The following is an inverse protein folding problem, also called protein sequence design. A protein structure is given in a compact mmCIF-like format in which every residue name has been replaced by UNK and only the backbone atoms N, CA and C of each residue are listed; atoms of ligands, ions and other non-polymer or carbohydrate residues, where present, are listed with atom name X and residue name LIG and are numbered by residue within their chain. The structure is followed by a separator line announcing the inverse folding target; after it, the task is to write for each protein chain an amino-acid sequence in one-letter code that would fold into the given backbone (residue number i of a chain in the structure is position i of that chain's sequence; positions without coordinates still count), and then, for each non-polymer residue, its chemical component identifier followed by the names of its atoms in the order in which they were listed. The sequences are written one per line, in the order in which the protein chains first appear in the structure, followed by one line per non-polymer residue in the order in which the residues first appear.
data_IF_962361302956
#
_entry.id   IF_962361302956
#
_cell.length_a   1.000
_cell.length_b   1.000
_cell.length_c   1.000
_cell.angle_alpha   90.00
_cell.angle_beta   90.00
_cell.angle_gamma   90.00
#
_symmetry.space_group_name_H-M   'P 1'
#
loop_
_entity.id
_entity.type
_entity.pdbx_description
1 polymer ?
#
# COMPACT_ATOMS: atom_id res chain seq x y z
N UNK A 1 22.89 -11.56 10.94
CA UNK A 1 23.47 -10.79 12.29
C UNK A 1 22.48 -9.00 11.90
N UNK A 2 22.01 -8.89 13.24
CA UNK A 2 21.64 -7.50 13.36
C UNK A 2 22.55 -6.46 14.06
N UNK A 3 22.67 -5.81 13.43
CA UNK A 3 23.78 -4.22 13.24
C UNK A 3 23.13 -3.73 14.61
N UNK A 4 23.14 -3.57 15.69
CA UNK A 4 22.83 -3.05 16.56
C UNK A 4 23.74 -2.69 17.61
N UNK A 5 23.73 -1.35 17.51
CA UNK A 5 24.90 -0.26 18.12
C UNK A 5 24.34 0.79 18.98
N UNK A 6 25.34 1.26 19.83
CA UNK A 6 25.04 2.35 21.09
C UNK A 6 26.06 2.68 21.05
N UNK A 7 25.76 4.49 21.23
CA UNK A 7 26.91 5.69 21.12
C UNK A 7 26.36 5.86 23.14
N UNK A 8 28.02 5.22 23.47
CA UNK A 8 28.16 5.37 24.74
C UNK A 8 28.61 6.96 25.67
N UNK A 9 28.93 7.53 24.41
CA UNK A 9 29.01 9.16 25.07
C UNK A 9 27.77 9.79 25.06
N UNK A 10 26.75 9.09 23.65
CA UNK A 10 24.98 9.70 23.99
C UNK A 10 23.99 9.01 24.64
N UNK A 11 24.56 8.14 25.16
CA UNK A 11 23.56 7.26 25.86
C UNK A 11 23.55 7.48 27.40
N UNK A 12 22.25 7.40 28.30
CA UNK A 12 21.76 8.33 29.18
C UNK A 12 21.64 7.06 29.46
N UNK A 13 21.71 6.21 29.95
CA UNK A 13 21.13 4.85 30.12
C UNK A 13 19.66 4.44 30.64
N UNK A 14 18.98 5.58 29.91
CA UNK A 14 17.22 5.82 30.46
C UNK A 14 16.22 4.66 29.92
N UNK A 15 17.24 3.53 29.88
CA UNK A 15 16.08 2.62 29.51
C UNK A 15 15.27 2.47 28.72
N UNK A 16 14.39 3.46 27.70
CA UNK A 16 13.68 3.54 27.15
C UNK A 16 13.62 2.58 26.17
N UNK A 17 14.64 2.41 25.15
CA UNK A 17 14.83 1.33 24.12
C UNK A 17 14.40 0.02 24.35
N UNK A 18 15.25 -0.33 25.52
CA UNK A 18 14.60 -1.72 26.34
C UNK A 18 13.35 -1.67 26.90
N UNK A 19 12.13 -1.01 27.36
CA UNK A 19 11.41 -1.13 27.31
C UNK A 19 10.24 -0.93 26.33
N UNK A 20 10.43 -0.72 25.45
CA UNK A 20 9.41 -0.30 23.95
C UNK A 20 9.97 -1.70 23.33
N UNK A 21 10.54 -2.46 23.71
CA UNK A 21 10.90 -3.74 22.75
C UNK A 21 9.90 -5.03 23.47
N UNK A 22 8.96 -4.87 22.61
CA UNK A 22 7.93 -5.59 22.84
C UNK A 22 8.40 -7.12 23.02
N UNK A 23 9.70 -7.68 21.96
CA UNK A 23 9.80 -8.99 21.99
C UNK A 23 11.16 -9.16 22.79
N UNK A 24 11.50 -8.22 23.58
CA UNK A 24 12.23 -8.34 24.47
C UNK A 24 13.88 -8.75 24.30
N UNK A 25 14.27 -8.31 23.08
CA UNK A 25 15.88 -8.62 22.30
C UNK A 25 16.32 -8.19 22.69
N UNK A 26 16.14 -7.20 23.66
CA UNK A 26 17.23 -6.14 24.40
C UNK A 26 17.55 -6.07 25.75
N UNK A 27 17.87 -6.42 26.13
CA UNK A 27 18.39 -5.88 28.06
C UNK A 27 18.74 -4.93 28.31
N UNK A 28 18.75 -4.30 29.60
CA UNK A 28 19.81 -3.25 30.15
C UNK A 28 20.73 -3.57 30.90
N UNK A 29 22.11 -3.13 30.49
CA UNK A 29 23.75 -3.63 31.29
C UNK A 29 24.12 -2.42 31.71
N UNK A 30 25.25 -1.87 31.51
CA UNK A 30 25.20 -0.33 31.73
C UNK A 30 25.02 0.32 30.39
N UNK A 31 24.51 -0.11 29.16
CA UNK A 31 24.49 0.15 27.95
C UNK A 31 23.25 -0.65 27.79
N UNK A 32 21.97 -0.48 27.13
CA UNK A 32 21.55 -1.49 26.14
C UNK A 32 22.22 -2.30 25.24
N UNK A 33 22.00 -3.39 25.51
CA UNK A 33 22.49 -4.51 24.38
C UNK A 33 21.43 -5.73 23.70
N UNK A 34 21.92 -5.92 22.35
CA UNK A 34 20.94 -7.07 21.63
C UNK A 34 21.10 -8.52 22.59
N UNK A 35 20.68 -9.12 23.34
CA UNK A 35 20.47 -10.61 24.14
C UNK A 35 20.23 -11.58 22.93
N UNK A 36 19.03 -11.31 21.75
CA UNK A 36 18.60 -12.34 21.52
C UNK A 36 17.98 -11.87 19.72
N UNK A 37 18.67 -12.07 19.18
CA UNK A 37 18.51 -11.32 17.35
C UNK A 37 17.60 -12.23 16.46
N UNK A 38 17.01 -13.15 17.38
CA UNK A 38 15.94 -13.98 16.89
C UNK A 38 14.61 -13.40 17.48
N UNK A 39 14.67 -12.97 18.37
CA UNK A 39 13.43 -12.48 18.72
C UNK A 39 13.24 -11.08 18.39
N UNK A 40 14.27 -9.89 17.68
CA UNK A 40 14.35 -9.01 16.92
C UNK A 40 13.55 -9.07 15.62
N UNK A 41 12.34 -8.07 15.84
CA UNK A 41 11.35 -8.62 14.42
C UNK A 41 12.05 -7.45 13.73
N UNK A 42 12.58 -6.51 13.68
CA UNK A 42 13.38 -5.53 12.77
C UNK A 42 12.42 -3.65 13.14
N UNK A 43 11.67 -3.69 13.82
CA UNK A 43 10.55 -2.34 13.84
C UNK A 43 11.26 -1.14 14.25
N UNK A 44 12.35 -1.14 14.50
CA UNK A 44 13.80 -0.38 14.87
C UNK A 44 12.96 0.86 15.93
N UNK A 45 12.02 1.01 16.96
CA UNK A 45 11.51 1.17 17.93
C UNK A 45 12.58 1.78 18.58
N UNK A 46 13.56 0.85 19.09
CA UNK A 46 14.95 1.40 20.03
C UNK A 46 15.45 2.41 19.51
N UNK A 47 15.32 2.71 18.15
CA UNK A 47 16.45 3.81 17.27
C UNK A 47 15.04 4.93 17.29
N UNK A 48 14.12 4.63 17.44
CA UNK A 48 12.95 6.24 17.83
C UNK A 48 12.24 6.44 18.87
N UNK A 49 12.21 5.41 19.88
CA UNK A 49 12.66 6.26 21.46
C UNK A 49 13.88 6.91 21.64
N UNK A 50 14.63 6.52 21.49
CA UNK A 50 15.74 7.12 21.89
C UNK A 50 15.99 8.74 22.00
N UNK A 51 16.16 9.39 23.36
CA UNK A 51 15.75 11.13 23.45
C UNK A 51 16.99 11.19 22.56
N UNK A 52 18.38 10.88 23.17
CA UNK A 52 19.37 11.10 22.67
C UNK A 52 19.94 11.20 21.44
N UNK A 53 19.42 10.00 20.55
CA UNK A 53 19.85 9.48 19.12
C UNK A 53 21.24 8.35 19.70
N UNK A 54 21.34 7.98 20.61
CA UNK A 54 22.51 6.94 21.02
C UNK A 54 22.01 5.51 20.47
N UNK A 55 21.18 5.09 20.06
CA UNK A 55 20.83 3.54 19.05
C UNK A 55 21.22 3.98 17.67
N UNK A 56 21.76 2.91 17.04
CA UNK A 56 21.67 2.63 15.81
C UNK A 56 21.67 0.84 15.36
N UNK A 57 20.66 0.93 14.47
CA UNK A 57 20.15 -0.47 13.78
C UNK A 57 19.99 -0.49 12.77
N UNK A 58 20.31 -1.85 12.39
CA UNK A 58 20.45 -2.58 10.74
C UNK A 58 21.25 -0.88 10.11
N UNK A 59 22.40 -0.59 10.37
CA UNK A 59 22.92 0.44 9.27
C UNK A 59 22.01 1.87 9.43
N UNK A 60 20.69 1.90 9.84
CA UNK A 60 20.32 3.25 10.59
C UNK A 60 20.30 4.06 11.90
N UNK A 61 21.13 5.56 11.57
CA UNK A 61 21.33 6.09 12.74
C UNK A 61 20.41 7.04 13.17
N UNK A 62 20.00 7.89 14.12
CA UNK A 62 19.39 9.18 14.72
C UNK A 62 19.77 10.06 13.09
N UNK A 63 20.71 10.52 13.15
CA UNK A 63 21.05 11.17 12.22
C UNK A 63 20.66 11.01 10.43
N UNK A 64 20.04 9.95 10.37
CA UNK A 64 19.68 9.13 9.30
C UNK A 64 17.73 9.75 9.09
N UNK A 65 17.35 9.46 10.29
CA UNK A 65 15.94 10.18 10.30
C UNK A 65 15.41 11.31 10.98
N UNK A 66 14.23 11.84 10.19
CA UNK A 66 13.64 12.94 10.19
C UNK A 66 13.07 13.00 11.65
N UNK A 67 13.40 13.88 12.57
CA UNK A 67 12.44 14.39 14.07
C UNK A 67 11.13 14.79 13.52
N UNK A 68 10.38 14.07 14.88
CA UNK A 68 8.84 14.41 14.68
C UNK A 68 8.57 15.73 15.17
N UNK A 69 9.08 16.47 16.05
CA UNK A 69 9.16 17.58 16.27
C UNK A 69 9.35 18.59 15.23
N UNK A 70 8.11 19.38 15.10
CA UNK A 70 7.81 20.31 14.06
C UNK A 70 7.80 20.00 12.45
N UNK A 71 7.63 18.58 12.15
CA UNK A 71 7.49 17.81 11.20
C UNK A 71 6.58 17.05 10.78
N UNK A 72 5.67 17.04 12.18
CA UNK A 72 3.80 16.70 11.61
C UNK A 72 3.37 17.65 10.98
N UNK A 73 2.17 16.93 10.37
CA UNK A 73 1.22 18.08 10.02
C UNK A 73 0.24 18.54 10.25
N UNK A 74 -0.29 19.89 10.69
CA UNK A 74 -0.95 20.73 11.65
C UNK A 74 -2.15 19.58 11.07
N UNK A 75 -3.09 19.09 12.33
CA UNK A 75 -4.33 18.53 12.35
C UNK A 75 -5.33 19.07 11.68
N UNK A 76 -5.66 20.32 11.02
CA UNK A 76 -6.33 20.77 10.07
C UNK A 76 -6.36 20.59 8.59
N UNK A 77 -4.53 20.48 8.34
CA UNK A 77 -4.26 19.95 7.18
C UNK A 77 -4.57 18.39 6.82
N UNK A 78 -4.03 17.45 7.59
CA UNK A 78 -4.32 16.30 7.69
C UNK A 78 -5.93 15.96 7.61
N UNK A 79 -6.93 16.49 8.17
CA UNK A 79 -8.05 16.37 8.13
C UNK A 79 -8.84 16.56 6.33
N UNK A 80 -8.37 18.16 6.43
CA UNK A 80 -8.11 18.53 4.39
C UNK A 80 -8.00 17.27 3.62
N UNK A 81 -6.93 16.59 4.19
CA UNK A 81 -6.33 15.67 2.85
C UNK A 81 -7.29 14.70 2.86
N UNK A 82 -8.04 13.88 4.28
CA UNK A 82 -8.86 12.95 4.28
C UNK A 82 -10.11 13.46 3.39
N UNK A 83 -10.47 14.56 4.24
CA UNK A 83 -11.95 14.71 3.61
C UNK A 83 -12.17 15.19 2.10
N UNK A 84 -10.68 15.82 1.73
CA UNK A 84 -10.28 15.86 -0.08
C UNK A 84 -10.07 15.00 -1.01
N UNK A 85 -9.68 13.61 -0.28
CA UNK A 85 -10.06 12.28 -1.19
C UNK A 85 -10.57 11.90 -2.02
N UNK A 86 -10.84 12.05 -2.96
CA UNK A 86 -11.63 11.35 -4.06
C UNK A 86 -11.26 9.80 -4.42
N UNK A 87 -12.10 8.91 -4.84
CA UNK A 87 -11.96 7.93 -5.70
C UNK A 87 -12.22 8.51 -7.67
N UNK A 88 -10.86 9.08 -8.36
CA UNK A 88 -10.29 9.50 -9.84
C UNK A 88 -10.84 8.75 -10.74
N UNK A 89 -11.89 8.98 -11.24
CA UNK A 89 -12.24 8.03 -12.44
C UNK A 89 -11.73 8.71 -13.56
N UNK A 90 -11.38 9.80 -14.06
CA UNK A 90 -11.01 10.41 -15.43
C UNK A 90 -9.53 10.92 -15.10
N UNK A 91 -8.90 10.78 -15.85
CA UNK A 91 -7.17 10.50 -15.94
C UNK A 91 -6.64 11.23 -17.25
N UNK A 92 -5.51 12.23 -17.16
CA UNK A 92 -4.75 13.10 -18.04
C UNK A 92 -4.15 11.14 -18.54
N UNK A 93 -3.82 11.43 -20.02
CA UNK A 93 -3.01 9.94 -20.94
C UNK A 93 -1.56 10.95 -20.60
N UNK A 94 -1.08 10.70 -19.48
CA UNK A 94 0.06 11.08 -19.22
C UNK A 94 1.07 10.34 -18.09
N UNK A 95 2.13 9.99 -18.43
CA UNK A 95 3.32 9.09 -17.30
C UNK A 95 3.53 9.75 -16.34
N UNK A 96 3.16 9.11 -14.88
CA UNK A 96 3.83 9.74 -13.77
C UNK A 96 5.75 9.59 -13.41
N UNK A 97 5.94 10.45 -13.22
CA UNK A 97 7.43 10.59 -13.43
C UNK A 97 8.06 8.96 -12.02
N UNK A 98 9.05 8.57 -12.79
CA UNK A 98 9.58 7.07 -12.20
C UNK A 98 10.08 7.98 -10.70
N UNK A 99 10.68 9.19 -10.67
CA UNK A 99 11.35 10.08 -9.30
C UNK A 99 10.06 10.43 -8.39
N UNK A 100 8.66 10.68 -8.83
CA UNK A 100 7.61 10.88 -8.23
C UNK A 100 7.08 9.55 -8.08
N UNK A 101 6.92 8.54 -8.83
CA UNK A 101 6.54 7.17 -8.11
C UNK A 101 7.15 6.78 -7.31
N UNK A 102 8.89 6.07 -7.54
CA UNK A 102 8.91 6.24 -6.11
C UNK A 102 9.24 6.39 -4.92
N UNK A 103 8.78 8.09 -4.80
CA UNK A 103 8.39 8.60 -3.56
C UNK A 103 7.33 8.13 -3.14
N UNK A 104 6.06 7.51 -4.00
CA UNK A 104 4.80 7.15 -3.91
C UNK A 104 5.10 5.88 -3.15
N UNK A 105 6.04 5.60 -3.57
CA UNK A 105 5.93 3.38 -2.96
C UNK A 105 6.64 3.79 -1.83
N UNK A 106 7.78 4.55 -1.87
CA UNK A 106 8.79 4.46 -0.61
C UNK A 106 8.05 5.39 0.98
N UNK A 107 7.00 6.14 0.64
CA UNK A 107 6.10 6.61 1.56
C UNK A 107 4.95 5.04 1.88
N UNK A 108 5.05 4.70 0.57
CA UNK A 108 3.71 3.44 1.22
C UNK A 108 4.52 2.05 2.06
N UNK A 109 5.65 2.12 1.71
CA UNK A 109 6.44 0.90 2.51
C UNK A 109 6.49 1.46 4.42
N UNK A 110 6.39 2.48 4.75
CA UNK A 110 6.10 2.45 6.16
C UNK A 110 4.58 2.25 6.75
N UNK A 111 3.77 1.40 5.91
CA UNK A 111 2.80 0.70 6.17
C UNK A 111 2.85 -0.55 7.10
N UNK A 112 2.11 -0.50 8.29
CA UNK A 112 2.14 -1.32 9.45
C UNK A 112 1.94 -2.71 8.69
N UNK A 113 2.93 -3.94 9.03
CA UNK A 113 2.64 -5.51 8.46
C UNK A 113 2.32 -6.19 9.77
N UNK A 114 1.89 -7.10 9.71
CA UNK A 114 1.60 -8.17 10.58
C UNK A 114 3.43 -8.60 11.05
N UNK A 115 3.53 -8.40 12.50
CA UNK A 115 4.64 -9.04 13.01
C UNK A 115 6.13 -8.15 12.47
N UNK A 116 5.73 -7.24 11.61
CA UNK A 116 6.93 -6.01 11.18
C UNK A 116 7.38 -6.97 9.92
N UNK A 117 6.78 -7.94 9.18
CA UNK A 117 6.94 -8.99 8.15
C UNK A 117 7.75 -8.42 7.09
N UNK A 118 6.44 -7.32 6.60
CA UNK A 118 7.32 -6.62 5.37
C UNK A 118 7.57 -7.64 4.14
N UNK A 119 6.00 -8.23 3.66
CA UNK A 119 6.62 -9.52 2.85
C UNK A 119 5.60 -9.41 1.88
N UNK A 120 5.08 -8.09 1.66
CA UNK A 120 4.65 -7.54 0.82
C UNK A 120 5.22 -7.67 -0.99
N UNK A 121 4.66 -7.70 -1.66
CA UNK A 121 4.69 -7.93 -3.28
C UNK A 121 4.04 -6.69 -3.91
N UNK A 122 4.58 -5.49 -4.43
CA UNK A 122 4.22 -4.20 -5.33
C UNK A 122 3.97 -4.78 -6.61
N UNK A 123 3.39 -5.49 -7.27
CA UNK A 123 3.63 -5.19 -9.16
C UNK A 123 2.91 -3.78 -9.85
N UNK A 124 3.89 -2.74 -9.72
CA UNK A 124 3.04 -1.44 -10.85
C UNK A 124 3.63 -1.82 -12.31
N UNK A 125 2.38 -1.69 -12.68
CA UNK A 125 2.47 -1.24 -14.34
C UNK A 125 2.40 0.67 -14.18
N UNK A 126 3.75 1.26 -14.49
CA UNK A 126 3.66 2.41 -14.61
C UNK A 126 4.38 3.29 -15.61
N UNK A 127 3.96 2.64 -17.43
CA UNK A 127 3.85 3.14 -18.38
C UNK A 127 2.45 2.80 -18.91
N UNK A 128 2.23 3.95 -19.56
CA UNK A 128 0.74 3.86 -20.74
C UNK A 128 0.74 2.71 -21.52
N UNK A 129 1.55 2.35 -22.36
CA UNK A 129 1.81 1.65 -23.25
C UNK A 129 1.74 0.26 -22.79
N UNK A 130 2.45 -0.26 -21.46
CA UNK A 130 2.09 -1.36 -20.55
C UNK A 130 0.95 -1.42 -20.58
N UNK A 131 0.19 -0.75 -19.95
CA UNK A 131 -1.71 -0.50 -19.48
C UNK A 131 -2.25 -0.60 -20.50
N UNK A 132 -2.01 -0.18 -21.18
CA UNK A 132 -3.13 -0.47 -22.77
C UNK A 132 -2.55 -1.81 -23.36
N UNK A 133 -1.63 -2.24 -23.42
CA UNK A 133 -1.20 -3.94 -23.33
C UNK A 133 -1.53 -4.84 -22.59
N UNK A 134 -1.82 -4.48 -21.46
CA UNK A 134 -3.13 -5.06 -19.80
C UNK A 134 -4.48 -5.07 -19.87
N UNK A 135 -4.88 -3.52 -20.20
CA UNK A 135 -6.07 -3.39 -20.57
C UNK A 135 -6.63 -4.44 -21.90
N UNK A 136 -6.30 -3.84 -22.61
CA UNK A 136 -6.62 -4.94 -24.05
C UNK A 136 -6.41 -6.65 -23.88
N UNK A 137 -5.71 -6.93 -23.25
CA UNK A 137 -5.39 -8.07 -22.99
C UNK A 137 -6.43 -8.69 -21.90
N UNK A 138 -6.86 -7.99 -20.93
CA UNK A 138 -8.04 -8.33 -20.21
C UNK A 138 -9.52 -8.08 -20.89
N UNK A 139 -9.90 -6.60 -21.51
CA UNK A 139 -10.96 -7.31 -22.38
C UNK A 139 -10.89 -8.56 -23.62
N UNK A 140 -10.27 -8.48 -24.09
CA UNK A 140 -10.06 -10.12 -25.51
C UNK A 140 -10.47 -10.90 -24.59
N UNK A 141 -9.66 -11.16 -23.28
CA UNK A 141 -9.83 -12.73 -22.95
C UNK A 141 -11.55 -12.72 -22.02
N UNK A 142 -11.87 -11.32 -21.38
CA UNK A 142 -13.44 -11.78 -21.12
C UNK A 142 -14.39 -11.72 -22.17
N UNK A 143 -13.87 -11.25 -23.30
CA UNK A 143 -15.12 -11.15 -24.61
C UNK A 143 -14.66 -12.83 -24.90
N UNK A 144 -13.39 -13.39 -25.11
CA UNK A 144 -13.12 -14.85 -25.52
C UNK A 144 -14.54 -16.07 -24.62
N UNK A 145 -14.23 -15.32 -23.00
CA UNK A 145 -14.93 -16.43 -22.42
C UNK A 145 -16.38 -16.47 -22.65
N UNK A 146 -17.08 -14.73 -22.66
CA UNK A 146 -18.21 -14.51 -22.76
C UNK A 146 -18.79 -15.39 -24.24
N UNK A 147 -18.29 -15.32 -25.30
CA UNK A 147 -18.40 -16.39 -26.29
C UNK A 147 -18.13 -17.53 -26.55
N UNK A 148 -17.61 -18.26 -25.49
CA UNK A 148 -17.33 -19.50 -24.74
C UNK A 148 -18.57 -20.35 -24.05
N UNK A 149 -19.20 -19.55 -23.58
CA UNK A 149 -19.20 -19.09 -22.21
C UNK A 149 -18.91 -20.26 -20.87
N UNK A 150 -17.58 -20.09 -20.97
CA UNK A 150 -16.57 -20.65 -20.30
C UNK A 150 -16.40 -19.41 -18.99
N UNK A 151 -17.43 -18.34 -19.34
CA UNK A 151 -17.16 -17.18 -17.96
C UNK A 151 -17.65 -17.94 -16.65
N UNK A 152 -16.63 -17.76 -15.74
CA UNK A 152 -17.09 -18.32 -14.16
C UNK A 152 -18.26 -17.72 -13.73
N UNK A 153 -18.77 -18.33 -12.80
CA UNK A 153 -19.59 -18.01 -11.68
C UNK A 153 -18.37 -17.26 -10.46
N UNK A 154 -19.23 -15.79 -10.79
CA UNK A 154 -18.83 -14.91 -9.76
C UNK A 154 -19.39 -13.70 -9.21
N UNK A 155 -19.17 -13.15 -8.28
CA UNK A 155 -19.76 -11.65 -8.32
C UNK A 155 -20.38 -10.77 -9.13
N UNK A 156 -19.99 -10.34 -10.24
CA UNK A 156 -19.77 -9.63 -11.01
C UNK A 156 -20.00 -10.05 -12.61
N UNK A 157 -20.50 -11.63 -12.32
CA UNK A 157 -20.20 -12.62 -13.73
C UNK A 157 -21.04 -11.44 -14.53
N UNK A 158 -22.36 -10.65 -14.21
CA UNK A 158 -23.25 -9.98 -15.68
C UNK A 158 -22.01 -8.67 -16.38
N UNK A 159 -21.61 -8.55 -15.31
CA UNK A 159 -20.78 -7.21 -15.82
C UNK A 159 -19.66 -7.50 -16.58
N UNK A 160 -18.86 -8.76 -16.51
CA UNK A 160 -17.59 -9.11 -17.13
C UNK A 160 -18.03 -9.44 -18.55
N UNK A 161 -19.68 -10.47 -18.72
CA UNK A 161 -19.87 -11.09 -19.73
C UNK A 161 -20.41 -9.77 -20.68
N UNK A 162 -20.58 -8.63 -20.07
CA UNK A 162 -20.63 -7.43 -21.27
C UNK A 162 -19.49 -6.75 -21.65
N UNK A 163 -18.51 -6.90 -20.70
CA UNK A 163 -17.54 -5.67 -20.56
C UNK A 163 -16.26 -5.87 -22.33
N UNK A 164 -16.40 -7.02 -22.05
CA UNK A 164 -15.70 -7.55 -23.32
C UNK A 164 -16.15 -7.16 -24.61
N UNK A 165 -17.55 -7.18 -24.84
CA UNK A 165 -18.20 -6.91 -25.84
C UNK A 165 -17.97 -5.29 -25.96
N UNK A 166 -18.37 -4.64 -24.98
CA UNK A 166 -18.69 -3.26 -25.16
C UNK A 166 -17.30 -2.33 -25.14
N UNK A 167 -16.46 -2.98 -24.54
CA UNK A 167 -14.38 -2.87 -25.25
C UNK A 167 -14.67 -2.55 -27.05
N UNK A 168 -15.24 -4.45 -27.13
CA UNK A 168 -14.76 -4.23 -28.62
C UNK A 168 -15.68 -3.34 -29.54
N UNK A 169 -16.87 -3.13 -29.35
CA UNK A 169 -17.82 -2.49 -30.04
C UNK A 169 -17.38 -0.75 -30.18
N UNK A 170 -16.83 -0.39 -28.90
CA UNK A 170 -17.12 1.13 -28.72
C UNK A 170 -15.55 1.37 -27.53
N UNK A 171 -15.12 1.04 -27.25
CA UNK A 171 -13.76 1.25 -26.62
C UNK A 171 -14.09 1.20 -25.08
N UNK A 172 -15.30 0.78 -24.71
CA UNK A 172 -15.75 1.07 -23.29
C UNK A 172 -14.53 0.94 -22.35
N UNK A 173 -14.34 1.54 -21.39
CA UNK A 173 -13.79 0.71 -20.53
C UNK A 173 -13.96 1.15 -19.15
N UNK A 174 -14.76 0.20 -18.85
CA UNK A 174 -15.64 -0.20 -17.17
C UNK A 174 -14.47 -0.36 -15.95
N UNK A 175 -13.77 -1.40 -16.53
CA UNK A 175 -12.96 -1.73 -15.63
C UNK A 175 -11.66 -0.88 -14.70
N UNK A 176 -10.70 -0.37 -16.28
CA UNK A 176 -9.67 0.63 -16.24
C UNK A 176 -9.76 2.17 -15.96
N UNK A 177 -10.74 2.57 -16.38
CA UNK A 177 -11.34 3.98 -16.49
C UNK A 177 -10.23 4.79 -16.79
N UNK A 178 -9.83 4.23 -18.38
CA UNK A 178 -8.51 5.32 -18.94
C UNK A 178 -7.57 5.41 -17.87
N UNK A 179 -7.30 4.55 -17.37
CA UNK A 179 -6.08 4.73 -16.27
C UNK A 179 -4.54 4.78 -16.56
N UNK A 180 -3.60 5.38 -16.59
CA UNK A 180 -2.20 5.22 -17.02
C UNK A 180 -1.36 4.43 -16.33
N UNK A 181 -1.86 3.83 -15.64
CA UNK A 181 -1.41 3.43 -14.19
C UNK A 181 -1.92 2.19 -13.61
N UNK A 182 -1.23 1.26 -12.67
CA UNK A 182 -1.98 0.45 -11.57
C UNK A 182 -0.88 0.03 -10.83
N UNK A 183 -1.54 -0.01 -9.61
CA UNK A 183 -0.39 -0.99 -8.26
C UNK A 183 -1.44 -1.83 -7.56
N UNK A 184 -0.91 -2.83 -7.67
CA UNK A 184 -1.48 -4.36 -7.85
C UNK A 184 -0.66 -4.79 -6.08
N UNK A 185 -0.99 -4.95 -5.43
CA UNK A 185 -0.81 -5.67 -4.00
C UNK A 185 -1.00 -6.97 -3.58
N UNK A 186 -0.09 -7.73 -3.78
CA UNK A 186 -0.44 -8.99 -2.93
C UNK A 186 0.72 -9.38 -1.26
N UNK A 187 0.41 -10.48 -0.59
CA UNK A 187 1.07 -11.11 0.09
C UNK A 187 1.64 -12.32 0.30
N UNK A 188 2.60 -12.71 0.97
CA UNK A 188 2.28 -14.34 1.09
C UNK A 188 1.61 -14.90 1.57
N UNK A 189 1.45 -16.14 1.49
CA UNK A 189 0.28 -16.89 1.61
C UNK A 189 0.54 -17.13 3.17
N UNK A 190 1.86 -17.30 3.60
CA UNK A 190 2.18 -17.86 5.07
C UNK A 190 2.26 -16.41 5.65
N UNK A 191 2.18 -15.08 5.55
CA UNK A 191 1.89 -14.17 6.02
C UNK A 191 1.44 -14.10 7.34
N UNK A 192 1.84 -13.38 8.40
CA UNK A 192 0.76 -13.69 9.95
C UNK A 192 -0.68 -12.68 9.33
N UNK A 193 -0.78 -11.02 8.82
CA UNK A 193 -1.58 -10.67 8.26
C UNK A 193 -1.76 -10.72 6.71
N UNK A 194 -2.73 -11.85 6.26
CA UNK A 194 -2.46 -12.05 4.36
C UNK A 194 -3.61 -11.33 3.93
N UNK A 195 -4.45 -11.00 4.73
CA UNK A 195 -5.54 -9.98 4.04
C UNK A 195 -5.54 -8.85 4.21
N UNK A 196 -4.56 -8.05 5.35
CA UNK A 196 -4.89 -6.84 6.23
C UNK A 196 -3.69 -6.28 5.72
N UNK A 197 -2.84 -6.40 5.97
CA UNK A 197 -1.70 -5.78 5.46
C UNK A 197 -1.64 -5.50 3.57
N UNK A 198 -2.11 -6.25 2.60
CA UNK A 198 -1.91 -5.23 1.23
C UNK A 198 -3.46 -4.56 1.08
N UNK A 199 -4.04 -4.35 2.49
CA UNK A 199 -5.30 -3.21 2.46
C UNK A 199 -4.88 -1.47 2.81
N UNK A 200 -3.38 -2.10 3.95
CA UNK A 200 -3.34 -0.98 4.38
C UNK A 200 -2.04 -0.20 3.96
N UNK A 201 -1.52 -0.75 2.95
CA UNK A 201 -0.22 -0.45 1.98
C UNK A 201 -1.04 0.84 0.82
N UNK A 202 -1.51 0.25 0.07
CA UNK A 202 -2.31 0.96 -0.84
C UNK A 202 -2.83 2.29 0.01
N UNK A 203 -3.77 2.32 1.22
CA UNK A 203 -4.17 3.57 1.87
C UNK A 203 -2.82 4.51 2.45
N UNK A 204 -1.84 4.24 2.60
CA UNK A 204 -0.50 5.19 2.69
C UNK A 204 -0.12 5.52 1.38
N UNK A 205 -0.04 4.92 0.21
CA UNK A 205 0.14 5.18 -1.38
C UNK A 205 -1.24 6.00 -1.42
N UNK A 206 -2.09 6.00 -1.32
CA UNK A 206 -3.81 6.89 -1.56
C UNK A 206 -3.09 8.27 -1.41
N UNK A 207 -3.00 8.39 -0.10
CA UNK A 207 -2.73 9.28 1.18
C UNK A 207 -1.49 10.62 0.75
N UNK A 208 -0.35 9.29 0.26
CA UNK A 208 0.78 10.67 -0.08
C UNK A 208 0.29 10.87 -1.89
N UNK A 209 -0.21 9.79 -2.45
CA UNK A 209 -0.67 10.29 -3.86
C UNK A 209 -1.49 11.51 -4.07
N UNK A 210 -2.42 11.55 -3.30
CA UNK A 210 -3.45 12.99 -2.67
C UNK A 210 -2.94 14.46 -2.42
N UNK A 211 -1.18 14.21 -1.57
CA UNK A 211 -1.02 14.89 -1.57
C UNK A 211 -0.16 15.92 -2.31
N UNK A 212 0.43 14.82 -3.32
CA UNK A 212 1.29 15.16 -4.64
C UNK A 212 0.68 15.14 -5.76
N UNK A 213 -0.82 15.40 -5.48
CA UNK A 213 -1.83 15.74 -6.66
C UNK A 213 -2.37 14.51 -7.66
N UNK A 214 -1.48 13.48 -7.25
CA UNK A 214 -2.19 12.07 -7.89
C UNK A 214 -3.45 11.68 -7.37
N UNK A 215 -4.33 11.45 -8.52
CA UNK A 215 -5.37 10.83 -9.03
C UNK A 215 -5.51 9.02 -8.47
N UNK A 216 -5.91 8.70 -7.17
CA UNK A 216 -6.21 7.22 -7.01
C UNK A 216 -7.59 6.69 -7.15
N UNK A 217 -7.88 5.19 -7.34
CA UNK A 217 -9.23 4.29 -7.40
C UNK A 217 -8.73 2.99 -7.05
N UNK A 218 -9.52 2.67 -5.63
CA UNK A 218 -9.82 1.32 -5.42
C UNK A 218 -10.37 1.12 -6.05
N UNK A 219 -9.50 -0.09 -7.09
CA UNK A 219 -10.41 -0.95 -8.64
C UNK A 219 -11.06 -2.42 -7.79
N UNK A 220 -11.95 -2.32 -7.48
CA UNK A 220 -13.27 -3.59 -7.05
C UNK A 220 -13.14 -4.60 -8.36
N UNK A 221 -13.57 -4.03 -9.51
CA UNK A 221 -13.81 -4.34 -10.57
C UNK A 221 -12.70 -5.45 -11.32
N UNK A 222 -11.13 -4.05 -11.05
CA UNK A 222 -9.81 -5.25 -11.48
C UNK A 222 -9.69 -6.12 -10.44
N UNK A 223 -9.43 -6.01 -9.51
CA UNK A 223 -9.41 -7.10 -7.92
C UNK A 223 -10.29 -8.15 -8.81
N UNK A 224 -11.66 -8.11 -8.42
CA UNK A 224 -12.42 -9.33 -8.69
C UNK A 224 -11.94 -9.76 -10.06
N UNK A 225 -11.38 -9.57 -11.09
CA UNK A 225 -11.34 -9.93 -12.15
C UNK A 225 -10.17 -10.48 -12.65
N UNK A 226 -9.19 -10.01 -11.54
CA UNK A 226 -8.21 -10.93 -11.68
C UNK A 226 -7.95 -11.94 -10.85
N UNK A 227 -9.22 -11.52 -9.39
CA UNK A 227 -8.87 -13.03 -8.76
C UNK A 227 -9.82 -13.95 -9.20
N UNK A 228 -11.02 -13.93 -9.70
CA UNK A 228 -12.10 -14.62 -9.99
C UNK A 228 -12.27 -15.11 -11.36
N UNK A 229 -12.08 -14.49 -12.14
CA UNK A 229 -12.03 -14.63 -13.67
C UNK A 229 -10.86 -14.83 -14.62
N UNK A 230 -9.86 -14.08 -14.21
CA UNK A 230 -8.61 -14.10 -14.68
C UNK A 230 -7.23 -14.52 -13.79
N UNK A 231 -7.22 -15.70 -12.95
CA UNK A 231 -6.22 -15.89 -11.89
C UNK A 231 -4.90 -16.33 -12.59
N UNK A 232 -5.13 -16.59 -14.40
CA UNK A 232 -4.15 -17.09 -14.96
C UNK A 232 -3.15 -15.29 -15.30
N UNK A 233 -3.50 -14.78 -15.16
CA UNK A 233 -2.70 -13.16 -15.42
C UNK A 233 -2.03 -12.70 -14.25
N UNK A 234 -2.25 -13.11 -12.89
CA UNK A 234 -1.60 -13.21 -11.82
C UNK A 234 0.35 -13.35 -11.63
N UNK A 235 0.67 -14.49 -12.35
CA UNK A 235 2.31 -14.69 -13.05
C UNK A 235 2.62 -13.85 -13.96
N UNK A 236 2.13 -13.56 -14.98
CA UNK A 236 2.29 -12.32 -16.13
C UNK A 236 2.19 -10.96 -15.01
N UNK A 237 1.52 -10.64 -14.14
CA UNK A 237 1.49 -9.27 -13.26
C UNK A 237 2.60 -9.40 -11.85
N UNK A 238 3.76 -10.37 -12.49
CA UNK A 238 4.99 -11.12 -11.41
C UNK A 238 3.71 -11.46 -10.04
N UNK A 239 2.73 -11.91 -9.85
CA UNK A 239 2.43 -12.49 -8.63
C UNK A 239 2.58 -13.65 -8.42
N UNK A 240 3.93 -14.55 -7.98
CA UNK A 240 3.69 -15.98 -8.08
C UNK A 240 2.60 -16.98 -7.22
N UNK A 241 2.37 -18.30 -7.67
CA UNK A 241 1.58 -18.52 -6.51
C UNK A 241 1.58 -18.63 -5.26
N UNK A 242 2.60 -18.27 -4.63
CA UNK A 242 3.20 -18.74 -3.18
C UNK A 242 2.81 -16.61 -2.49
N UNK A 243 1.53 -16.13 -3.39
CA UNK A 243 1.13 -15.32 -2.84
C UNK A 243 -0.41 -15.08 -3.06
N UNK A 244 -1.26 -14.28 -2.34
CA UNK A 244 -2.27 -14.10 -2.53
C UNK A 244 -2.65 -12.40 -3.19
N UNK A 245 -3.70 -12.62 -4.15
CA UNK A 245 -3.92 -11.29 -4.19
C UNK A 245 -4.38 -10.58 -3.56
N UNK A 246 -4.09 -9.24 -2.99
CA UNK A 246 -4.29 -8.39 -1.73
C UNK A 246 -5.61 -7.20 -2.62
N UNK A 247 -5.27 -6.55 -3.01
CA UNK A 247 -5.96 -5.41 -4.35
C UNK A 247 -5.28 -4.80 -5.26
N UNK A 248 -5.83 -3.76 -5.68
CA UNK A 248 -5.93 -3.52 -7.43
C UNK A 248 -6.41 -2.00 -6.51
N UNK A 249 -5.43 -0.95 -7.38
CA UNK A 249 -5.03 0.41 -7.38
C UNK A 249 -5.07 1.08 -8.55
N UNK A 250 -5.94 1.94 -9.35
CA UNK A 250 -5.22 2.73 -10.50
C UNK A 250 -4.92 3.95 -9.91
N UNK A 251 -4.08 4.70 -11.00
CA UNK A 251 -3.86 6.17 -10.28
C UNK A 251 -3.17 6.59 -11.82
N UNK A 252 -2.95 7.79 -11.58
CA UNK A 252 -2.59 9.01 -12.23
C UNK A 252 -2.71 10.39 -12.04
N UNK A 253 -2.36 11.19 -13.05
CA UNK A 253 -3.02 12.74 -13.19
C UNK A 253 -4.51 12.41 -13.39
N UNK A 254 -5.22 13.25 -12.61
CA UNK A 254 -7.20 13.14 -12.53
C UNK A 254 -6.77 14.79 -13.66
N UNK A 255 -8.01 14.65 -14.65
CA UNK A 255 -8.62 15.52 -15.60
C UNK A 255 -9.44 16.30 -15.04
N UNK A 256 -10.17 15.97 -13.56
CA UNK A 256 -10.77 16.64 -13.20
C UNK A 256 -10.45 16.78 -12.06
N UNK A 257 -10.57 18.88 -11.42
CA UNK A 257 -9.89 19.22 -10.24
C UNK A 257 -10.90 18.88 -9.32
N UNK A 258 -10.80 18.55 -8.25
CA UNK A 258 -11.60 18.55 -6.84
C UNK A 258 -11.66 19.70 -6.27
N UNK A 259 -12.39 20.86 -5.95
CA UNK A 259 -11.96 22.30 -5.64
C UNK A 259 -12.55 22.08 -3.92
N UNK A 260 -12.99 21.12 -3.40
CA UNK A 260 -14.02 21.45 -1.79
C UNK A 260 -13.93 19.85 -1.22
N UNK A 261 -13.46 20.26 -0.08
CA UNK A 261 -13.84 18.55 0.93
C UNK A 261 -15.01 18.70 0.54
N UNK A 262 -15.85 17.08 0.86
CA UNK A 262 -17.29 17.12 1.19
C UNK A 262 -17.66 15.99 2.38
N UNK A 263 -18.85 16.37 3.12
CA UNK A 263 -19.17 15.98 4.31
C UNK A 263 -19.01 14.55 3.95
N UNK A 264 -18.71 13.83 4.74
CA UNK A 264 -19.02 12.63 5.21
C UNK A 264 -20.21 11.79 5.98
N UNK A 265 -20.92 10.89 5.47
CA UNK A 265 -21.95 10.54 6.86
C UNK A 265 -20.94 9.76 7.98
N UNK A 266 -21.65 9.81 9.21
CA UNK A 266 -20.46 9.53 9.98
C UNK A 266 -21.04 8.23 10.62
N UNK A 267 -20.14 7.43 10.84
CA UNK A 267 -20.40 6.07 11.42
C UNK A 267 -21.24 5.56 12.12
N UNK A 268 -21.97 4.29 11.66
CA UNK A 268 -22.65 3.64 13.61
C UNK A 268 -21.39 3.63 14.53
N UNK A 269 -21.67 4.55 15.76
CA UNK A 269 -20.29 4.10 16.42
C UNK A 269 -21.23 3.83 18.06
N UNK A 270 -20.78 2.82 18.86
CA UNK A 270 -22.02 2.34 19.85
C UNK A 270 -20.30 2.45 20.82
N UNK A 271 -20.63 3.19 21.98
CA UNK A 271 -19.63 2.71 22.81
C UNK A 271 -19.92 1.98 24.13
N UNK A 272 -18.94 0.95 24.23
CA UNK A 272 -19.20 -0.27 24.97
C UNK A 272 -18.79 -0.57 26.39
N UNK A 273 -19.42 -0.49 27.76
CA UNK A 273 -19.00 -0.53 28.60
C UNK A 273 -19.05 -1.74 29.34
N UNK A 274 -18.22 -2.23 29.68
CA UNK A 274 -17.75 -3.88 30.33
C UNK A 274 -17.61 -3.75 31.80
N UNK A 275 -18.96 -4.24 32.42
CA UNK A 275 -19.21 -4.49 33.77
C UNK A 275 -19.14 -5.73 34.29
#
# INVERSE_FOLDING_TARGET
MIDFKVDESLCVSCGACVKDCLHQALRMDMYPVMVDEGHCIRCQHCLAVCPTGAVSIMGTAASDCTPLAGNIPEPRQLDALFKGRRSVRHYKRENVSPALLQELLDSAAYAPTGSNAQNLLVSVVDDIAAMDALRKAVYLRLDELAETGAMPDCQRRAFFLSAGKLWKAGGWDGIFRSAPHCVIVANAKNATCVEQDPLIYPSYFELMAQARGIGTLWCGLLYWCLRDVLPDFLPRLGIPDTHQLGYAMLFGYPSINYRRTVEARSALVRHIGWN
#
